data_IF_078136022199
#
_entry.id   IF_078136022199
#
_cell.length_a   1.000
_cell.length_b   1.000
_cell.length_c   1.000
_cell.angle_alpha   90.00
_cell.angle_beta   90.00
_cell.angle_gamma   90.00
#
_symmetry.space_group_name_H-M   'P 1'
#
loop_
_entity.id
_entity.type
_entity.pdbx_description
1 polymer ?
#
# COMPACT_ATOMS: atom_id res chain seq x y z
N UNK A 1 -24.36 5.79 22.36
CA UNK A 1 -23.52 6.93 22.29
C UNK A 1 -21.92 6.28 22.84
N UNK A 2 -22.31 6.03 23.50
CA UNK A 2 -20.97 4.90 24.06
C UNK A 2 -20.78 3.36 24.08
N UNK A 3 -21.35 2.55 23.27
CA UNK A 3 -21.85 1.47 22.85
C UNK A 3 -20.90 0.99 21.81
N UNK A 4 -20.88 1.69 20.51
CA UNK A 4 -20.17 1.70 19.09
C UNK A 4 -18.52 1.86 19.88
N UNK A 5 -18.20 3.05 20.84
CA UNK A 5 -17.00 2.85 21.46
C UNK A 5 -16.59 1.82 21.93
N UNK A 6 -17.15 1.19 23.09
CA UNK A 6 -16.89 -0.01 24.14
C UNK A 6 -16.54 -1.77 23.05
N UNK A 7 -17.68 -1.21 22.03
CA UNK A 7 -17.28 -2.39 20.59
C UNK A 7 -16.37 -2.69 20.14
N UNK A 8 -15.57 -1.46 19.52
CA UNK A 8 -14.42 -0.74 18.90
C UNK A 8 -13.54 -1.46 19.56
N UNK A 9 -13.14 -0.92 20.73
CA UNK A 9 -12.02 -1.25 21.68
C UNK A 9 -11.61 -3.35 22.35
N UNK A 10 -13.14 -3.66 22.16
CA UNK A 10 -12.61 -4.98 22.38
C UNK A 10 -13.20 -5.91 21.01
N UNK A 11 -13.01 -5.23 19.53
CA UNK A 11 -12.78 -6.27 18.74
C UNK A 11 -11.74 -6.59 18.45
N UNK A 12 -11.23 -8.24 18.62
CA UNK A 12 -10.66 -9.06 18.22
C UNK A 12 -10.49 -8.93 16.41
N UNK A 13 -9.35 -9.76 16.01
CA UNK A 13 -8.95 -10.02 14.37
C UNK A 13 -10.30 -10.18 13.84
N UNK A 14 -11.07 -11.48 14.04
CA UNK A 14 -12.27 -12.04 13.54
C UNK A 14 -13.63 -10.44 13.15
N UNK A 15 -13.19 -9.66 14.52
CA UNK A 15 -14.54 -8.37 14.23
C UNK A 15 -14.07 -7.69 13.52
N UNK A 16 -12.92 -7.33 13.26
CA UNK A 16 -12.79 -6.50 12.38
C UNK A 16 -12.86 -6.87 11.12
N UNK A 17 -12.55 -7.85 10.52
CA UNK A 17 -13.06 -8.35 9.43
C UNK A 17 -14.73 -8.72 9.46
N UNK A 18 -15.52 -8.49 10.41
CA UNK A 18 -16.73 -8.53 10.32
C UNK A 18 -17.23 -7.22 10.00
N UNK A 19 -16.47 -6.25 10.57
CA UNK A 19 -17.46 -4.70 10.75
C UNK A 19 -16.75 -4.51 9.53
N UNK A 20 -15.53 -4.74 9.10
CA UNK A 20 -15.45 -4.08 7.89
C UNK A 20 -16.07 -4.34 6.33
N UNK A 21 -16.62 -6.13 6.99
CA UNK A 21 -17.47 -6.10 5.59
C UNK A 21 -18.72 -5.85 5.52
N UNK A 22 -19.33 -5.53 6.94
CA UNK A 22 -20.78 -5.01 6.85
C UNK A 22 -20.47 -3.72 6.23
N UNK A 23 -19.70 -2.97 6.53
CA UNK A 23 -19.52 -1.36 5.95
C UNK A 23 -19.41 -1.46 4.47
N UNK A 24 -18.12 -1.94 3.92
CA UNK A 24 -18.59 -2.95 2.95
C UNK A 24 -19.68 -3.00 1.67
N UNK A 25 -20.32 -4.41 2.70
CA UNK A 25 -21.70 -4.86 1.29
C UNK A 25 -22.80 -3.38 2.29
N UNK A 26 -22.73 -2.43 3.17
CA UNK A 26 -23.92 -1.85 3.44
C UNK A 26 -23.86 -0.83 2.41
N UNK A 27 -22.77 -0.34 2.37
CA UNK A 27 -22.36 0.89 0.98
C UNK A 27 -21.63 0.51 -0.71
N UNK A 28 -21.98 -0.75 -0.85
CA UNK A 28 -21.53 -1.32 -1.77
C UNK A 28 -21.73 -0.52 -3.16
N UNK A 29 -22.99 0.49 -3.54
CA UNK A 29 -23.02 1.20 -4.80
C UNK A 29 -21.37 2.20 -4.84
N UNK A 30 -21.56 2.83 -3.77
CA UNK A 30 -20.51 4.09 -3.42
C UNK A 30 -19.24 3.30 -3.88
N UNK A 31 -18.47 1.97 -2.74
CA UNK A 31 -17.46 1.46 -3.16
C UNK A 31 -16.96 1.00 -4.66
N UNK A 32 -18.24 0.27 -5.10
CA UNK A 32 -18.14 -0.26 -6.67
C UNK A 32 -18.09 1.12 -8.06
N UNK A 33 -18.03 2.08 -7.77
CA UNK A 33 -17.86 2.99 -8.44
C UNK A 33 -16.26 3.86 -7.89
N UNK A 34 -16.03 3.81 -6.73
CA UNK A 34 -14.66 4.42 -6.31
C UNK A 34 -13.95 3.18 -7.29
N UNK A 35 -14.00 1.76 -6.85
CA UNK A 35 -13.60 0.51 -7.35
C UNK A 35 -13.08 0.61 -9.02
N UNK A 36 -14.15 0.97 -9.62
CA UNK A 36 -14.71 1.13 -10.89
C UNK A 36 -13.56 2.18 -11.35
N UNK A 37 -13.73 3.77 -11.06
CA UNK A 37 -13.12 4.71 -10.85
C UNK A 37 -11.51 4.87 -11.29
N UNK A 38 -11.26 4.23 -9.66
CA UNK A 38 -9.88 4.53 -9.27
C UNK A 38 -8.72 2.82 -8.81
N UNK A 39 -9.91 2.15 -8.48
CA UNK A 39 -8.97 0.88 -8.19
C UNK A 39 -8.66 -0.43 -9.29
N UNK A 40 -9.74 0.11 -10.13
CA UNK A 40 -9.91 -1.18 -11.80
C UNK A 40 -8.35 -0.51 -12.95
N UNK A 41 -8.34 0.87 -12.82
CA UNK A 41 -7.35 1.21 -13.99
C UNK A 41 -5.71 1.10 -12.58
N UNK A 42 -5.68 1.09 -11.79
CA UNK A 42 -5.30 0.56 -10.47
C UNK A 42 -4.34 -0.95 -11.27
N UNK A 43 -5.21 -1.56 -10.95
CA UNK A 43 -4.95 -3.17 -10.66
C UNK A 43 -4.86 -3.29 -12.64
N UNK A 44 -5.56 -2.73 -13.19
CA UNK A 44 -5.17 -3.48 -14.55
C UNK A 44 -3.45 -2.85 -14.73
N UNK A 45 -3.05 -1.58 -14.79
CA UNK A 45 -1.89 -1.53 -14.64
C UNK A 45 -0.46 -1.79 -14.14
N UNK A 46 -1.30 -2.67 -12.72
CA UNK A 46 -0.88 -3.37 -11.75
C UNK A 46 -0.35 -4.42 -13.03
N UNK A 47 -1.27 -5.13 -13.04
CA UNK A 47 -1.32 -6.92 -14.13
C UNK A 47 -0.57 -6.62 -14.54
N UNK A 48 -0.72 -5.80 -15.80
CA UNK A 48 0.04 -5.88 -17.10
C UNK A 48 1.45 -5.27 -17.04
N UNK A 49 1.67 -4.50 -15.74
CA UNK A 49 3.49 -4.64 -15.36
C UNK A 49 4.04 -5.66 -15.21
N UNK A 50 3.28 -7.04 -14.43
CA UNK A 50 3.48 -7.76 -14.17
C UNK A 50 3.39 -9.02 -15.31
N UNK A 51 3.00 -8.83 -16.42
CA UNK A 51 2.95 -9.35 -17.77
C UNK A 51 4.29 -9.19 -18.53
N UNK A 52 4.01 -7.41 -18.78
CA UNK A 52 5.49 -7.27 -19.45
C UNK A 52 6.59 -7.11 -19.12
N UNK A 53 6.85 -7.27 -17.50
CA UNK A 53 8.22 -7.56 -16.98
C UNK A 53 8.69 -8.80 -17.07
N UNK A 54 7.83 -10.00 -16.93
CA UNK A 54 8.38 -11.16 -17.07
C UNK A 54 8.33 -11.94 -18.72
N UNK A 55 7.93 -11.23 -19.64
CA UNK A 55 7.99 -10.93 -21.12
C UNK A 55 9.59 -10.39 -21.41
N UNK A 56 9.51 -9.48 -20.65
CA UNK A 56 10.90 -9.33 -20.71
C UNK A 56 12.18 -9.61 -19.92
N UNK A 57 11.49 -10.24 -18.91
CA UNK A 57 13.13 -11.43 -18.10
C UNK A 57 13.28 -12.79 -18.90
N UNK A 58 11.93 -12.57 -19.42
CA UNK A 58 12.31 -14.33 -20.52
C UNK A 58 13.12 -13.78 -21.73
N UNK A 59 12.39 -13.01 -22.47
CA UNK A 59 13.79 -12.91 -23.19
C UNK A 59 14.89 -11.97 -22.96
N UNK A 60 14.99 -11.60 -21.93
CA UNK A 60 16.61 -11.05 -21.22
C UNK A 60 17.39 -12.73 -21.18
N UNK A 61 16.86 -13.28 -20.61
CA UNK A 61 17.11 -14.73 -20.23
C UNK A 61 17.84 -15.44 -21.40
N UNK A 62 16.82 -15.60 -22.81
CA UNK A 62 17.38 -16.20 -23.85
C UNK A 62 18.13 -15.90 -24.39
N UNK A 63 18.27 -14.48 -24.59
CA UNK A 63 19.14 -13.42 -25.21
C UNK A 63 20.62 -13.38 -24.25
N UNK A 64 20.27 -13.73 -23.16
CA UNK A 64 21.97 -13.95 -22.29
C UNK A 64 22.05 -15.39 -22.33
N UNK A 65 21.44 -16.25 -23.16
CA UNK A 65 22.10 -17.86 -23.35
C UNK A 65 23.09 -17.74 -24.95
N UNK A 66 22.04 -16.68 -25.87
CA UNK A 66 22.77 -16.59 -26.82
C UNK A 66 24.04 -16.01 -27.28
N UNK A 67 24.20 -15.21 -25.70
CA UNK A 67 25.50 -14.07 -25.69
C UNK A 67 26.58 -14.75 -25.27
N UNK A 68 26.65 -16.32 -24.55
CA UNK A 68 27.81 -16.60 -24.47
C UNK A 68 28.85 -17.51 -25.42
N UNK A 69 28.21 -17.46 -26.72
CA UNK A 69 28.79 -18.24 -27.74
C UNK A 69 29.71 -16.91 -28.82
N UNK A 70 28.72 -15.71 -28.65
CA UNK A 70 29.20 -15.01 -29.88
C UNK A 70 30.62 -13.58 -28.94
N UNK A 71 32.00 -13.89 -28.54
CA UNK A 71 32.76 -13.13 -28.49
C UNK A 71 33.76 -12.64 -29.68
N UNK A 72 33.78 -12.06 -30.82
CA UNK A 72 34.88 -11.34 -31.20
C UNK A 72 34.65 -9.87 -32.42
N UNK A 73 34.02 -8.89 -31.65
CA UNK A 73 34.01 -8.10 -32.91
C UNK A 73 34.01 -6.35 -32.09
N UNK A 74 34.91 -5.55 -31.32
CA UNK A 74 35.32 -4.46 -30.83
C UNK A 74 34.56 -3.10 -30.93
N UNK A 75 34.10 -3.22 -32.44
CA UNK A 75 33.31 -2.26 -33.47
C UNK A 75 31.91 -2.17 -33.02
N UNK A 76 31.35 -3.79 -32.80
CA UNK A 76 29.78 -3.80 -33.15
C UNK A 76 29.64 -3.47 -31.32
N UNK A 77 30.36 -3.93 -30.76
CA UNK A 77 29.97 -3.64 -29.47
C UNK A 77 29.87 -1.90 -28.68
N UNK A 78 30.38 -1.16 -29.34
CA UNK A 78 30.63 0.07 -29.08
C UNK A 78 29.32 0.51 -29.64
N UNK A 79 28.47 0.01 -31.38
CA UNK A 79 27.46 0.67 -31.53
C UNK A 79 25.94 -0.02 -30.98
N UNK A 80 26.17 -1.43 -30.51
CA UNK A 80 25.11 -2.01 -29.62
C UNK A 80 25.53 -1.41 -28.34
N UNK A 81 26.24 -1.30 -27.75
CA UNK A 81 25.92 -0.48 -26.26
C UNK A 81 25.44 1.11 -26.00
N UNK A 82 25.76 1.77 -27.51
CA UNK A 82 25.10 3.25 -27.61
C UNK A 82 23.52 2.71 -27.84
N UNK A 83 22.99 1.65 -28.70
CA UNK A 83 21.66 1.57 -29.03
C UNK A 83 21.20 1.05 -27.81
N UNK A 84 21.83 0.10 -26.97
CA UNK A 84 21.40 -0.80 -25.85
C UNK A 84 21.04 0.72 -24.83
N UNK A 85 22.45 1.41 -24.44
CA UNK A 85 21.89 3.07 -23.59
C UNK A 85 20.85 3.41 -23.78
N UNK A 86 20.34 3.67 -25.32
CA UNK A 86 19.22 4.38 -25.65
C UNK A 86 17.65 3.82 -25.25
N UNK A 87 17.72 2.53 -25.59
CA UNK A 87 16.44 1.43 -25.58
C UNK A 87 16.49 1.61 -24.09
N UNK A 88 17.75 0.96 -22.60
CA UNK A 88 18.06 1.30 -21.54
C UNK A 88 17.01 1.98 -21.31
N UNK A 89 17.48 3.70 -21.55
CA UNK A 89 16.83 4.72 -21.01
C UNK A 89 15.03 5.15 -21.52
N UNK A 90 15.32 4.51 -22.57
CA UNK A 90 13.71 4.51 -23.00
C UNK A 90 12.77 3.44 -21.87
N UNK A 91 13.19 2.23 -21.84
CA UNK A 91 12.89 1.40 -20.95
C UNK A 91 12.74 1.77 -19.86
N UNK A 92 13.89 2.62 -19.02
CA UNK A 92 13.78 3.49 -17.78
C UNK A 92 12.24 4.44 -17.74
N UNK A 93 12.61 5.03 -18.59
CA UNK A 93 11.64 6.02 -18.77
C UNK A 93 9.90 5.83 -18.85
N UNK A 94 9.75 4.48 -19.55
CA UNK A 94 8.44 3.77 -19.64
C UNK A 94 8.18 3.18 -18.09
N UNK A 95 9.26 2.74 -17.87
CA UNK A 95 9.28 2.25 -16.23
C UNK A 95 8.82 3.21 -15.53
N UNK A 96 8.93 3.99 -15.15
CA UNK A 96 9.03 5.85 -14.15
C UNK A 96 7.92 6.11 -14.21
N UNK A 97 7.21 5.76 -15.78
CA UNK A 97 6.00 6.90 -16.03
C UNK A 97 4.16 5.73 -15.39
N UNK A 98 5.22 4.43 -15.64
CA UNK A 98 3.99 3.72 -15.62
C UNK A 98 4.21 3.88 -13.35
N UNK A 99 5.32 3.90 -13.15
CA UNK A 99 5.12 3.80 -11.57
C UNK A 99 4.48 4.65 -10.67
N UNK A 100 4.66 6.28 -11.49
CA UNK A 100 4.24 7.26 -11.54
C UNK A 100 2.74 7.24 -11.81
N UNK A 101 2.31 6.52 -12.54
CA UNK A 101 0.62 6.30 -12.71
C UNK A 101 -0.02 5.45 -11.47
N UNK A 102 1.10 4.42 -11.22
CA UNK A 102 0.43 3.52 -9.90
C UNK A 102 0.45 4.47 -8.75
N UNK A 103 1.02 5.27 -8.39
CA UNK A 103 1.28 5.85 -7.04
C UNK A 103 0.34 7.14 -7.33
N UNK A 104 -0.13 7.80 -8.53
CA UNK A 104 -0.99 8.67 -8.70
C UNK A 104 -2.38 7.61 -7.89
N UNK A 105 -2.20 6.53 -9.03
CA UNK A 105 -4.04 5.62 -8.61
C UNK A 105 -4.15 5.51 -7.42
N UNK A 106 -2.91 4.73 -6.48
CA UNK A 106 -2.71 4.65 -5.34
C UNK A 106 -2.97 5.43 -4.51
N UNK A 107 -2.57 6.62 -4.89
CA UNK A 107 -3.08 7.80 -3.48
C UNK A 107 -4.49 8.12 -3.87
N UNK A 108 -4.81 8.13 -5.37
CA UNK A 108 -6.64 8.89 -5.13
C UNK A 108 -7.26 7.31 -4.78
N UNK A 109 -6.93 6.38 -4.87
CA UNK A 109 -7.63 5.16 -4.12
C UNK A 109 -7.71 5.35 -2.69
N UNK A 110 -6.79 5.30 -2.16
CA UNK A 110 -6.62 5.45 -0.84
C UNK A 110 -7.17 6.58 -0.44
N UNK A 111 -6.66 7.58 -0.37
CA UNK A 111 -7.46 8.72 0.08
C UNK A 111 -9.62 8.93 -0.26
N UNK A 112 -9.56 8.57 -1.68
CA UNK A 112 -10.97 7.97 -1.60
C UNK A 112 -11.78 7.06 -0.65
N UNK A 113 -11.58 5.87 -0.81
CA UNK A 113 -11.62 4.65 -0.23
C UNK A 113 -10.95 5.27 1.94
N UNK A 114 -11.08 5.80 2.31
CA UNK A 114 -10.35 6.01 3.89
C UNK A 114 -11.39 7.53 4.05
N UNK A 115 -11.34 8.45 3.34
CA UNK A 115 -12.38 10.05 3.54
C UNK A 115 -13.90 9.18 3.30
N UNK A 116 -14.28 7.89 2.44
CA UNK A 116 -15.50 7.31 2.32
C UNK A 116 -15.50 6.30 3.51
N UNK A 117 -14.64 6.03 4.22
CA UNK A 117 -15.13 5.18 5.61
C UNK A 117 -15.40 6.29 6.44
N UNK A 118 -14.40 7.49 6.37
CA UNK A 118 -14.80 8.27 7.93
C UNK A 118 -15.94 9.39 7.81
N UNK A 119 -16.64 9.50 6.32
CA UNK A 119 -18.04 9.82 6.80
C UNK A 119 -19.10 8.77 6.91
N UNK A 120 -18.97 7.47 6.88
CA UNK A 120 -19.92 6.38 7.27
C UNK A 120 -20.08 6.58 8.72
N UNK A 121 -18.43 6.31 9.38
CA UNK A 121 -18.32 6.73 11.00
C UNK A 121 -19.04 7.98 11.43
N UNK A 122 -18.81 9.33 10.65
CA UNK A 122 -19.27 10.42 10.99
C UNK A 122 -20.45 10.29 10.60
N UNK A 123 -21.69 9.44 10.31
CA UNK A 123 -22.84 9.69 9.29
C UNK A 123 -23.48 10.72 8.46
N UNK A 124 -22.27 11.32 7.76
CA UNK A 124 -22.87 12.43 6.86
C UNK A 124 -23.02 11.68 5.59
N UNK A 125 -23.89 12.22 4.79
CA UNK A 125 -24.31 12.10 3.14
C UNK A 125 -23.11 12.04 2.39
N UNK A 126 -22.82 11.14 1.59
CA UNK A 126 -21.72 10.31 1.19
C UNK A 126 -22.25 10.97 -0.73
N UNK A 127 -21.34 11.20 -1.06
CA UNK A 127 -22.00 11.40 -3.00
C UNK A 127 -20.39 11.39 -3.36
N UNK A 128 -20.60 10.57 -4.53
CA UNK A 128 -19.29 10.30 -5.13
C UNK A 128 -18.30 11.38 -5.64
N UNK A 129 -19.25 13.03 -6.27
CA UNK A 129 -19.31 14.08 -6.25
C UNK A 129 -18.15 15.11 -5.45
N UNK A 130 -19.23 14.75 -4.39
CA UNK A 130 -18.11 14.77 -3.35
C UNK A 130 -16.70 14.60 -2.63
N UNK A 131 -16.80 13.30 -2.90
CA UNK A 131 -15.11 12.59 -2.63
C UNK A 131 -14.50 13.05 -3.66
N UNK A 132 -14.89 13.02 -5.07
CA UNK A 132 -13.96 13.34 -5.96
C UNK A 132 -13.66 14.82 -5.70
N UNK A 133 -14.08 15.87 -5.24
CA UNK A 133 -13.78 16.98 -5.22
C UNK A 133 -12.73 17.50 -4.39
N UNK A 134 -12.56 16.47 -3.02
CA UNK A 134 -11.94 16.51 -1.71
C UNK A 134 -10.52 15.64 -2.01
N UNK A 135 -10.92 14.72 -2.81
CA UNK A 135 -9.31 14.33 -3.14
C UNK A 135 -7.99 15.16 -3.42
N UNK A 136 -8.30 15.88 -4.83
CA UNK A 136 -7.02 16.60 -4.69
C UNK A 136 -6.68 17.91 -3.97
N UNK A 137 -7.37 17.82 -2.84
CA UNK A 137 -6.73 18.56 -1.70
C UNK A 137 -6.45 17.87 -0.74
N UNK A 138 -6.53 16.69 -0.62
CA UNK A 138 -5.92 15.67 0.58
C UNK A 138 -4.89 15.12 -0.31
N UNK A 139 -4.34 14.83 -1.43
CA UNK A 139 -3.74 14.56 -2.07
C UNK A 139 -2.09 14.96 -1.95
N UNK A 140 -1.74 16.45 -1.86
CA UNK A 140 -0.71 16.64 -1.55
C UNK A 140 0.07 16.43 0.00
N UNK A 141 -0.74 16.36 0.66
CA UNK A 141 -0.30 15.58 1.95
C UNK A 141 0.27 14.45 2.23
N UNK A 142 -0.78 13.69 1.54
CA UNK A 142 -0.22 11.93 1.29
C UNK A 142 0.72 11.90 0.38
N UNK A 143 0.71 12.69 -0.67
CA UNK A 143 1.90 12.57 -1.38
C UNK A 143 3.55 12.63 -0.93
N UNK A 144 3.46 14.00 0.39
CA UNK A 144 4.63 13.74 1.12
C UNK A 144 4.56 12.31 2.47
N UNK A 145 3.63 11.86 2.42
CA UNK A 145 4.03 11.11 3.73
C UNK A 145 4.29 9.93 2.57
N UNK A 146 3.67 9.75 1.56
CA UNK A 146 4.47 8.42 0.77
C UNK A 146 5.77 8.67 0.12
N UNK A 147 6.28 9.98 0.02
CA UNK A 147 7.41 9.96 -0.66
C UNK A 147 8.34 9.68 0.34
N UNK A 148 8.20 10.03 1.73
CA UNK A 148 8.49 9.78 3.21
C UNK A 148 8.91 8.03 3.49
N UNK A 149 7.58 7.81 3.07
CA UNK A 149 7.90 6.24 3.45
C UNK A 149 8.70 5.50 2.29
N UNK A 150 8.26 6.12 0.98
CA UNK A 150 9.23 5.54 -0.16
C UNK A 150 10.83 6.04 0.14
N UNK A 151 10.92 6.75 0.50
CA UNK A 151 12.56 6.91 1.33
C UNK A 151 12.80 5.96 2.33
N UNK A 152 12.33 5.56 3.08
CA UNK A 152 12.29 4.86 4.00
C UNK A 152 12.55 3.41 3.87
N UNK A 153 11.99 2.32 2.83
CA UNK A 153 11.49 1.79 2.21
C UNK A 153 13.13 1.47 1.40
N UNK A 154 13.13 2.33 0.92
CA UNK A 154 14.76 2.68 -0.45
C UNK A 154 15.85 2.30 0.99
N UNK A 155 15.60 2.98 1.88
CA UNK A 155 17.10 2.70 2.81
C UNK A 155 16.83 1.66 3.19
N UNK A 156 15.71 0.85 3.41
CA UNK A 156 16.25 -0.20 4.06
C UNK A 156 16.64 -1.73 2.85
N UNK A 157 15.83 -1.04 2.06
CA UNK A 157 16.33 -2.17 0.49
C UNK A 157 17.67 -2.02 0.28
N UNK A 158 18.58 -0.97 0.45
CA UNK A 158 20.15 -0.47 0.44
C UNK A 158 21.18 -1.36 1.57
N UNK A 159 20.43 -1.22 3.09
CA UNK A 159 20.41 -1.58 3.82
C UNK A 159 20.62 -3.13 4.23
N UNK A 160 19.60 -3.94 3.20
CA UNK A 160 19.37 -5.13 3.28
C UNK A 160 20.38 -5.45 2.31
N UNK A 161 20.73 -4.98 0.95
CA UNK A 161 21.48 -5.70 0.08
C UNK A 161 22.89 -5.21 0.69
N UNK A 162 23.39 -4.42 1.19
CA UNK A 162 24.69 -4.08 1.93
C UNK A 162 24.98 -5.63 2.80
N UNK A 163 23.60 -5.98 3.67
CA UNK A 163 23.96 -6.98 4.66
C UNK A 163 24.45 -7.99 3.67
N UNK A 164 23.27 -8.44 2.52
CA UNK A 164 23.47 -9.67 1.93
C UNK A 164 25.27 -9.82 1.38
N UNK A 165 25.49 -8.44 0.62
CA UNK A 165 27.17 -8.74 0.34
C UNK A 165 28.07 -8.30 1.49
N UNK A 166 27.68 -8.13 2.35
CA UNK A 166 28.85 -8.36 3.67
C UNK A 166 28.51 -9.72 4.22
N UNK A 167 27.59 -10.37 4.06
CA UNK A 167 27.56 -12.12 4.21
C UNK A 167 28.17 -12.74 2.96
N UNK A 168 27.99 -12.30 2.18
CA UNK A 168 28.69 -13.02 0.79
C UNK A 168 30.25 -12.68 1.08
N UNK A 169 30.69 -11.76 1.18
CA UNK A 169 32.24 -11.93 1.43
C UNK A 169 32.38 -12.33 2.43
N UNK A 170 31.97 -12.40 3.61
CA UNK A 170 32.07 -13.23 4.75
C UNK A 170 32.21 -14.73 4.09
N UNK A 171 31.21 -15.11 3.81
CA UNK A 171 31.57 -16.98 3.07
C UNK A 171 32.66 -16.99 2.43
N UNK A 172 32.89 -16.01 1.35
CA UNK A 172 34.06 -15.96 0.22
C UNK A 172 35.35 -16.00 1.25
N UNK A 173 35.86 -15.36 2.31
CA UNK A 173 36.82 -15.06 3.02
C UNK A 173 37.17 -16.22 4.04
N UNK A 174 36.10 -16.69 5.05
CA UNK A 174 36.64 -17.61 6.03
C UNK A 174 35.88 -19.00 5.08
N UNK A 175 35.75 -19.53 4.25
CA UNK A 175 35.97 -20.74 3.85
C UNK A 175 34.89 -21.24 4.78
N UNK A 176 33.81 -20.91 5.19
CA UNK A 176 32.99 -21.22 6.00
C UNK A 176 31.95 -22.69 5.50
N UNK A 177 32.05 -23.83 5.97
CA UNK A 177 31.43 -24.83 5.30
C UNK A 177 29.63 -24.78 5.18
N UNK A 178 29.29 -25.36 3.94
CA UNK A 178 28.19 -24.89 3.28
C UNK A 178 26.54 -24.88 4.25
N UNK A 179 26.74 -25.56 5.63
CA UNK A 179 26.02 -25.59 6.93
C UNK A 179 25.59 -24.00 7.46
N UNK A 180 27.01 -23.63 7.81
CA UNK A 180 26.44 -22.62 9.01
C UNK A 180 26.50 -20.92 7.84
N UNK A 181 26.74 -21.43 6.31
CA UNK A 181 26.42 -20.28 6.05
C UNK A 181 24.76 -20.25 5.16
N UNK A 182 24.21 -21.54 5.06
CA UNK A 182 22.69 -21.48 4.59
C UNK A 182 22.15 -21.52 5.95
N UNK A 183 22.56 -21.47 7.08
CA UNK A 183 21.46 -21.29 8.37
C UNK A 183 21.67 -19.72 8.66
N UNK A 184 22.81 -18.93 8.30
CA UNK A 184 23.33 -17.54 8.44
C UNK A 184 22.54 -17.01 7.28
N UNK A 185 22.17 -17.21 6.21
CA UNK A 185 21.24 -16.84 5.25
C UNK A 185 20.06 -16.97 5.50
N UNK A 186 19.63 -18.11 6.02
CA UNK A 186 17.72 -18.22 6.50
C UNK A 186 17.87 -17.33 7.74
N UNK A 187 18.80 -17.05 8.58
CA UNK A 187 18.53 -15.65 9.64
C UNK A 187 18.07 -14.39 8.90
N UNK A 188 19.59 -14.12 7.94
CA UNK A 188 19.11 -13.19 7.50
C UNK A 188 17.94 -12.71 6.48
N UNK A 189 17.69 -13.11 5.57
CA UNK A 189 16.25 -13.69 5.24
C UNK A 189 15.17 -13.55 5.95
N UNK A 190 14.83 -14.03 7.24
CA UNK A 190 13.82 -14.24 7.91
C UNK A 190 13.58 -12.80 8.43
N UNK A 191 14.80 -12.26 9.18
CA UNK A 191 14.89 -10.77 9.82
C UNK A 191 14.57 -9.65 8.67
N UNK A 192 15.38 -9.93 7.05
CA UNK A 192 14.98 -8.50 6.25
C UNK A 192 13.25 -8.89 5.57
N UNK A 193 12.56 -10.33 6.03
CA UNK A 193 10.78 -10.53 5.74
C UNK A 193 10.37 -10.06 6.89
N UNK A 194 10.65 -10.40 8.17
CA UNK A 194 10.37 -9.29 9.28
C UNK A 194 10.07 -7.54 9.51
N UNK A 195 11.28 -7.36 8.89
CA UNK A 195 11.45 -6.14 8.59
C UNK A 195 10.48 -5.27 7.66
N UNK A 196 10.54 -5.80 6.54
CA UNK A 196 9.63 -5.37 5.40
C UNK A 196 8.34 -5.54 5.55
N UNK A 197 7.70 -6.30 6.44
CA UNK A 197 6.63 -6.88 6.94
C UNK A 197 5.57 -5.43 8.26
N UNK A 198 6.86 -5.44 9.05
CA UNK A 198 7.05 -4.31 9.57
C UNK A 198 6.97 -2.64 8.73
N UNK A 199 7.68 -2.66 8.27
CA UNK A 199 7.42 -1.03 7.33
C UNK A 199 6.09 -0.69 6.55
N UNK A 200 5.81 -2.20 6.13
CA UNK A 200 4.76 -1.60 4.79
C UNK A 200 3.59 -1.37 6.07
N UNK A 201 3.60 -2.72 7.22
CA UNK A 201 2.38 -1.72 7.83
C UNK A 201 1.91 -0.39 8.52
N UNK A 202 3.76 0.07 8.82
CA UNK A 202 3.76 1.37 9.38
C UNK A 202 3.50 2.11 8.30
N UNK A 203 3.39 1.83 6.85
CA UNK A 203 3.41 3.30 5.76
C UNK A 203 1.82 2.97 5.49
N UNK A 204 1.14 1.69 5.82
CA UNK A 204 -0.06 1.76 5.42
C UNK A 204 -0.97 2.41 6.35
N UNK A 205 -0.49 2.21 7.75
CA UNK A 205 -1.42 2.74 8.71
C UNK A 205 -0.96 4.67 8.44
N UNK A 206 0.11 4.89 8.27
CA UNK A 206 0.78 6.49 7.97
C UNK A 206 -0.04 6.84 7.03
N UNK A 207 -0.14 6.38 6.14
CA UNK A 207 -0.94 6.90 4.67
C UNK A 207 -2.64 7.30 5.19
N UNK A 208 -2.84 6.38 5.93
CA UNK A 208 -4.68 6.40 6.53
C UNK A 208 -4.98 7.85 7.19
N UNK A 209 -3.43 7.77 8.32
CA UNK A 209 -3.49 8.95 9.44
C UNK A 209 -3.07 10.00 8.29
N UNK A 210 -2.56 10.28 7.35
CA UNK A 210 -2.57 11.34 6.56
C UNK A 210 -3.55 12.17 5.67
N UNK A 211 -4.42 11.04 5.72
CA UNK A 211 -6.08 11.49 5.11
C UNK A 211 -6.54 11.75 6.44
N UNK A 212 -6.53 11.09 7.67
CA UNK A 212 -7.56 11.42 8.27
C UNK A 212 -7.01 12.97 9.43
N UNK A 213 -5.99 12.92 9.63
CA UNK A 213 -5.23 13.89 10.55
C UNK A 213 -4.68 14.92 9.66
N UNK A 214 -4.47 16.03 10.49
CA UNK A 214 -3.64 16.87 9.74
C UNK A 214 -1.84 16.87 9.70
N UNK A 215 -1.48 15.55 9.78
CA UNK A 215 0.16 15.26 10.04
C UNK A 215 0.14 14.19 9.77
N UNK A 216 1.53 14.93 9.01
CA UNK A 216 1.94 14.12 7.85
C UNK A 216 3.18 13.71 7.17
N UNK A 217 3.80 13.46 6.60
CA UNK A 217 4.93 12.95 6.61
C UNK A 217 6.05 12.20 7.71
N UNK A 218 7.03 12.47 8.07
CA UNK A 218 7.44 12.27 9.05
C UNK A 218 6.59 11.85 10.79
N UNK A 219 5.70 12.77 10.77
CA UNK A 219 4.95 12.99 11.56
C UNK A 219 4.14 11.29 11.94
N UNK A 220 3.53 11.01 10.43
CA UNK A 220 2.75 10.35 10.47
C UNK A 220 3.08 9.01 10.89
N UNK A 221 4.10 8.58 10.06
CA UNK A 221 5.24 7.69 10.70
C UNK A 221 5.41 7.25 12.09
N UNK A 222 5.76 8.24 12.53
CA UNK A 222 6.05 7.70 14.21
C UNK A 222 4.54 7.77 14.71
N UNK A 223 3.48 8.68 14.42
CA UNK A 223 2.07 8.02 15.22
C UNK A 223 1.93 7.07 14.55
N UNK A 224 1.93 6.57 13.78
CA UNK A 224 1.43 5.21 12.98
C UNK A 224 2.15 4.27 13.93
N UNK A 225 4.02 4.47 14.40
CA UNK A 225 4.37 3.44 15.11
C UNK A 225 3.42 3.31 16.37
N UNK A 226 3.60 4.46 16.92
CA UNK A 226 3.15 4.56 18.39
C UNK A 226 1.45 3.95 18.43
N UNK A 227 0.77 4.13 17.45
CA UNK A 227 -0.81 3.77 17.62
C UNK A 227 -0.74 2.36 17.24
N UNK A 228 0.38 1.19 16.99
CA UNK A 228 0.32 -0.17 16.91
C UNK A 228 1.00 -0.77 17.88
N UNK A 229 1.57 -0.23 19.00
CA UNK A 229 2.03 -0.42 20.12
C UNK A 229 0.71 -1.02 21.18
N UNK A 230 0.39 -0.20 21.01
CA UNK A 230 -1.01 -1.23 21.98
C UNK A 230 -1.87 -2.52 21.82
N UNK A 231 -1.75 -2.52 20.31
CA UNK A 231 -2.52 -3.91 19.99
C UNK A 231 -1.98 -4.33 18.85
N UNK A 232 -0.59 -4.54 18.62
CA UNK A 232 0.06 -5.39 17.74
C UNK A 232 -0.20 -6.51 17.71
N UNK A 233 -0.49 -7.39 17.94
CA UNK A 233 -1.16 -8.90 17.56
C UNK A 233 -2.24 -8.82 16.69
N UNK A 234 -3.32 -7.67 16.93
CA UNK A 234 -4.64 -7.50 16.04
C UNK A 234 -4.41 -7.16 14.89
N UNK A 235 -3.34 -5.99 15.06
CA UNK A 235 -2.90 -5.10 13.64
C UNK A 235 -1.86 -6.28 12.80
N UNK A 236 -0.84 -6.89 13.58
CA UNK A 236 -0.31 -7.77 12.76
C UNK A 236 -0.84 -8.85 11.93
N UNK A 237 -1.89 -9.77 12.47
CA UNK A 237 -2.62 -10.62 12.36
C UNK A 237 -3.25 -10.17 10.97
N UNK A 238 -4.29 -8.99 11.22
CA UNK A 238 -5.30 -8.59 9.92
C UNK A 238 -4.21 -8.79 8.95
N UNK A 239 -3.44 -7.45 9.22
CA UNK A 239 -2.66 -7.26 7.77
C UNK A 239 -2.03 -8.47 7.50
N UNK A 240 -1.40 -9.09 8.13
CA UNK A 240 -0.74 -10.57 7.59
C UNK A 240 -1.54 -11.32 6.80
N UNK A 241 -3.07 -11.02 7.51
CA UNK A 241 -4.43 -11.80 6.36
C UNK A 241 -4.43 -11.47 4.86
N UNK A 242 -4.26 -9.88 5.26
CA UNK A 242 -4.44 -9.38 3.80
C UNK A 242 -3.84 -9.58 2.64
N UNK A 243 -2.49 -9.35 3.44
CA UNK A 243 -1.15 -9.70 2.82
C UNK A 243 -0.88 -11.30 2.37
N UNK A 244 -1.47 -12.04 3.10
CA UNK A 244 -1.34 -13.13 2.23
C UNK A 244 -2.41 -13.79 1.10
N UNK A 245 -3.29 -12.98 1.32
CA UNK A 245 -4.85 -12.95 0.40
C UNK A 245 -3.83 -12.33 -0.81
N UNK A 246 -3.53 -11.22 -0.59
CA UNK A 246 -2.92 -10.24 -1.88
C UNK A 246 -1.94 -11.21 -2.85
N UNK A 247 -1.03 -11.94 -1.92
CA UNK A 247 0.06 -12.61 -2.32
C UNK A 247 -0.32 -13.82 -2.90
N UNK A 248 -1.59 -14.77 -2.60
CA UNK A 248 -2.15 -15.37 -3.19
C UNK A 248 -2.92 -15.11 -4.18
N UNK A 249 -3.82 -14.19 -4.31
CA UNK A 249 -4.19 -13.86 -5.85
C UNK A 249 -3.22 -13.68 -6.97
N UNK A 250 -1.88 -13.00 -6.32
CA UNK A 250 -1.06 -12.56 -7.65
C UNK A 250 -0.67 -13.50 -8.08
N UNK A 251 0.39 -14.94 -7.08
CA UNK A 251 0.41 -15.93 -7.75
C UNK A 251 -0.29 -16.87 -8.48
N UNK A 252 -1.32 -17.02 -8.06
CA UNK A 252 -2.78 -17.31 -8.89
C UNK A 252 -2.51 -16.44 -10.17
N UNK A 253 -2.45 -15.13 -10.49
CA UNK A 253 -2.34 -14.82 -11.37
C UNK A 253 -1.40 -15.27 -12.44
N UNK A 254 0.02 -15.22 -11.85
CA UNK A 254 1.40 -15.71 -12.20
C UNK A 254 1.11 -16.86 -12.70
N UNK A 255 0.40 -17.84 -12.00
CA UNK A 255 0.88 -18.97 -12.21
C UNK A 255 -0.03 -19.40 -13.41
N UNK A 256 -1.38 -19.05 -13.46
CA UNK A 256 -2.63 -19.52 -14.31
C UNK A 256 -2.42 -18.86 -15.46
N UNK A 257 -2.10 -17.55 -15.69
CA UNK A 257 -2.13 -16.86 -16.87
C UNK A 257 -0.53 -16.57 -17.61
N UNK A 258 0.77 -16.78 -16.86
CA UNK A 258 1.65 -16.76 -17.17
C UNK A 258 2.91 -17.90 -17.41
N UNK A 259 2.21 -18.84 -16.80
CA UNK A 259 2.93 -20.22 -16.44
C UNK A 259 2.23 -21.15 -18.08
N UNK A 260 1.19 -20.39 -18.51
CA UNK A 260 0.33 -21.30 -19.23
C UNK A 260 -0.07 -22.54 -18.51
N UNK A 261 -0.56 -22.64 -17.33
CA UNK A 261 -0.50 -24.48 -17.22
C UNK A 261 -1.91 -24.55 -17.39
N UNK A 262 -2.88 -23.45 -17.97
CA UNK A 262 -4.22 -24.22 -18.60
C UNK A 262 -3.75 -23.61 -20.38
N UNK A 263 -4.15 -25.12 -20.82
CA UNK A 263 -4.88 -24.94 -22.30
C UNK A 263 -6.16 -23.48 -23.03
N UNK A 264 -5.76 -22.74 -23.41
CA UNK A 264 -7.02 -22.32 -23.92
C UNK A 264 -7.02 -20.84 -23.90
N UNK A 265 -7.02 -19.80 -25.04
CA UNK A 265 -6.95 -18.46 -24.57
C UNK A 265 -8.05 -17.99 -24.12
N UNK A 266 -9.18 -18.70 -24.27
CA UNK A 266 -10.58 -18.19 -23.77
C UNK A 266 -10.76 -17.98 -22.06
N UNK A 267 -9.94 -19.34 -22.05
CA UNK A 267 -9.69 -19.97 -20.11
C UNK A 267 -8.85 -18.81 -19.84
N UNK A 268 -7.63 -18.44 -20.36
CA UNK A 268 -6.82 -17.55 -19.73
C UNK A 268 -7.30 -16.19 -19.63
N UNK A 269 -8.21 -15.34 -20.18
CA UNK A 269 -8.60 -14.60 -20.49
C UNK A 269 -9.74 -14.49 -19.33
N UNK A 270 -10.49 -15.45 -19.00
CA UNK A 270 -11.52 -15.37 -17.80
C UNK A 270 -10.88 -15.77 -16.60
N UNK A 271 -10.12 -16.35 -16.25
CA UNK A 271 -8.75 -16.38 -15.32
C UNK A 271 -7.92 -15.16 -14.91
N UNK A 272 -7.65 -14.62 -15.75
CA UNK A 272 -7.06 -13.70 -15.19
C UNK A 272 -8.38 -12.15 -15.16
N UNK A 273 -9.08 -12.58 -15.63
CA UNK A 273 -10.59 -11.07 -15.39
C UNK A 273 -10.76 -11.76 -13.75
N UNK A 274 -11.10 -13.19 -13.58
CA UNK A 274 -11.39 -13.61 -12.38
C UNK A 274 -10.01 -12.56 -10.91
N UNK A 275 -9.23 -13.15 -11.49
CA UNK A 275 -7.90 -12.80 -10.83
C UNK A 275 -8.06 -10.95 -10.26
N UNK A 276 -8.14 -10.18 -11.84
CA UNK A 276 -8.12 -9.08 -11.66
C UNK A 276 -9.77 -8.52 -10.47
N UNK A 277 -10.70 -9.22 -10.57
CA UNK A 277 -11.96 -8.81 -9.68
C UNK A 277 -11.70 -8.95 -8.49
N UNK A 278 -10.43 -10.40 -7.96
CA UNK A 278 -10.51 -10.66 -6.91
C UNK A 278 -9.38 -9.44 -6.23
N UNK A 279 -8.48 -9.41 -6.61
CA UNK A 279 -7.63 -8.16 -6.66
C UNK A 279 -8.34 -7.05 -6.11
N UNK A 280 -8.90 -6.15 -7.03
CA UNK A 280 -9.78 -5.47 -7.06
C UNK A 280 -10.38 -4.97 -5.32
N UNK A 281 -11.40 -6.75 -5.43
CA UNK A 281 -11.68 -6.38 -3.85
C UNK A 281 -10.92 -6.50 -2.68
N UNK A 282 -9.39 -7.03 -2.54
CA UNK A 282 -8.58 -7.37 -1.89
C UNK A 282 -8.34 -5.66 -1.45
N UNK A 283 -7.97 -5.51 -2.51
CA UNK A 283 -7.16 -4.16 -2.76
C UNK A 283 -8.47 -2.98 -1.52
N UNK A 284 -9.45 -3.27 -1.76
CA UNK A 284 -10.62 -2.25 -1.63
C UNK A 284 -10.32 -2.68 0.01
N UNK A 285 -10.61 -3.56 0.28
CA UNK A 285 -10.53 -4.53 1.61
C UNK A 285 -9.64 -4.04 2.66
N UNK A 286 -8.45 -4.32 1.94
CA UNK A 286 -7.23 -4.00 2.80
C UNK A 286 -6.95 -2.30 3.59
N UNK A 287 -7.32 -1.33 2.51
CA UNK A 287 -7.55 0.15 2.69
C UNK A 287 -9.06 -0.28 3.89
N UNK A 288 -9.93 -0.64 3.90
CA UNK A 288 -11.06 -0.62 4.76
C UNK A 288 -10.82 -1.02 5.79
N UNK A 289 -9.71 -2.41 6.30
CA UNK A 289 -9.62 -3.19 6.81
C UNK A 289 -8.44 -1.86 7.67
N UNK A 290 -7.56 -1.44 7.63
CA UNK A 290 -6.38 -0.58 7.93
C UNK A 290 -7.34 0.80 8.20
N UNK A 291 -8.09 1.12 7.59
CA UNK A 291 -9.13 2.52 8.37
C UNK A 291 -9.77 1.83 9.37
N UNK A 292 -9.97 0.70 9.65
CA UNK A 292 -10.86 -0.19 11.14
C UNK A 292 -9.92 0.21 11.98
N UNK A 293 -8.62 -0.39 11.70
CA UNK A 293 -7.52 -0.93 12.67
C UNK A 293 -7.07 0.68 13.03
N UNK A 294 -6.69 1.40 12.58
CA UNK A 294 -6.60 2.85 12.45
C UNK A 294 -7.45 3.41 13.77
N UNK A 295 -8.71 3.20 13.52
CA UNK A 295 -10.07 3.45 14.51
C UNK A 295 -9.75 2.81 15.87
N UNK A 296 -9.86 1.49 15.76
CA UNK A 296 -9.37 0.68 16.68
C UNK A 296 -7.91 1.04 17.67
N UNK A 297 -7.12 1.05 17.23
CA UNK A 297 -5.95 1.86 17.52
C UNK A 297 -5.93 3.26 18.35
N UNK A 298 -6.97 4.07 17.93
CA UNK A 298 -7.13 5.47 17.99
C UNK A 298 -8.26 5.31 19.44
N UNK A 299 -8.87 4.39 19.61
CA UNK A 299 -9.79 3.87 20.47
C UNK A 299 -9.28 3.40 21.99
N UNK A 300 -8.48 3.28 21.46
CA UNK A 300 -7.31 1.96 22.53
C UNK A 300 -6.35 2.70 23.14
N UNK A 301 -5.80 4.27 22.52
CA UNK A 301 -4.93 4.95 23.62
C UNK A 301 -5.94 6.02 24.02
N UNK A 302 -7.29 5.99 24.06
CA UNK A 302 -8.05 7.22 24.64
C UNK A 302 -7.98 8.48 24.00
N UNK A 303 -7.28 8.88 22.65
CA UNK A 303 -7.82 9.78 22.13
C UNK A 303 -9.48 9.71 21.53
N UNK A 304 -9.58 10.93 22.02
CA UNK A 304 -10.95 11.45 21.44
C UNK A 304 -11.47 10.73 20.22
N UNK A 305 -12.15 10.03 19.84
CA UNK A 305 -12.43 9.91 18.09
C UNK A 305 -13.86 10.75 18.34
N UNK A 306 -14.12 12.24 18.48
CA UNK A 306 -15.56 12.65 18.28
C UNK A 306 -15.74 12.66 17.34
N UNK A 307 -16.45 12.41 17.08
CA UNK A 307 -17.32 12.37 15.94
C UNK A 307 -17.89 13.78 15.13
N UNK A 308 -18.06 14.70 16.02
CA UNK A 308 -17.99 15.87 15.44
C UNK A 308 -16.86 16.14 15.36
N UNK A 309 -15.79 16.27 15.67
CA UNK A 309 -14.49 16.72 15.12
C UNK A 309 -13.78 15.91 14.15
N UNK A 310 -14.24 14.98 13.65
CA UNK A 310 -13.99 13.97 12.77
C UNK A 310 -14.89 14.60 11.31
N UNK A 311 -16.08 14.88 11.61
CA UNK A 311 -17.27 16.18 11.08
C UNK A 311 -16.72 17.15 10.61
N UNK A 312 -15.96 17.97 11.25
CA UNK A 312 -15.80 19.31 11.27
C UNK A 312 -14.56 19.24 10.29
N UNK A 313 -13.55 18.34 10.39
CA UNK A 313 -12.19 17.99 9.88
C UNK A 313 -12.90 17.42 8.00
N UNK A 314 -13.93 16.86 8.03
CA UNK A 314 -14.42 16.64 7.21
C UNK A 314 -15.00 17.83 6.13
N UNK A 315 -15.26 18.21 6.81
CA UNK A 315 -16.25 19.64 6.38
C UNK A 315 -15.40 20.68 5.98
N UNK A 316 -13.77 21.00 6.24
CA UNK A 316 -12.96 21.63 6.03
C UNK A 316 -12.65 21.45 4.91
N UNK A 317 -12.59 20.12 4.76
CA UNK A 317 -12.00 19.32 3.05
C UNK A 317 -13.07 19.77 2.51
N UNK A 318 -14.26 20.11 2.66
CA UNK A 318 -15.30 20.66 1.43
C UNK A 318 -15.16 21.80 1.29
N UNK A 319 -14.55 22.66 1.65
CA UNK A 319 -14.54 24.18 1.74
C UNK A 319 -15.89 24.86 2.16
N UNK A 320 -17.17 24.09 2.93
CA UNK A 320 -18.33 24.37 3.64
C UNK A 320 -18.11 25.13 4.47
N UNK A 321 -17.37 25.34 5.20
CA UNK A 321 -16.65 25.71 6.52
C UNK A 321 -15.51 26.35 7.10
N UNK A 322 -15.88 27.38 7.16
CA UNK A 322 -14.36 28.76 8.30
C UNK A 322 -14.37 28.05 9.79
N UNK A 323 -13.61 27.39 10.05
CA UNK A 323 -13.07 26.71 11.54
C UNK A 323 -13.55 27.98 12.42
N UNK A 324 -14.36 27.56 13.14
CA UNK A 324 -14.64 28.85 14.40
C UNK A 324 -13.09 28.36 15.18
N UNK A 325 -12.50 29.52 15.02
CA UNK A 325 -10.97 29.34 15.94
C UNK A 325 -12.11 29.64 17.50
N UNK A 326 -11.99 28.97 18.29
CA UNK A 326 -12.07 29.18 19.42
C UNK A 326 -10.73 29.56 20.17
N UNK A 327 -10.96 31.41 19.88
CA UNK A 327 -10.02 31.80 20.76
C UNK A 327 -11.46 31.60 21.94
N UNK A 328 -10.81 31.16 22.87
CA UNK A 328 -11.29 30.99 24.36
C UNK A 328 -11.94 32.90 24.83
N UNK A 329 -13.18 32.74 24.67
CA UNK A 329 -13.90 33.56 24.66
C UNK A 329 -14.27 33.36 26.46
N UNK A 330 -13.20 33.74 27.41
CA UNK A 330 -13.18 34.09 28.04
C UNK A 330 -14.23 34.78 28.87
N UNK A 331 -15.76 34.30 28.65
CA UNK A 331 -16.84 34.83 29.68
C UNK A 331 -17.14 33.85 30.32
N UNK A 332 -16.72 33.73 31.49
CA UNK A 332 -17.79 33.88 32.36
C UNK A 332 -17.44 34.19 34.22
N UNK A 333 -16.38 35.26 35.26
CA UNK A 333 -16.72 35.63 36.41
C UNK A 333 -16.99 36.88 35.98
N UNK A 334 -17.99 37.37 35.71
CA UNK A 334 -18.56 38.83 36.68
C UNK A 334 -20.23 37.95 36.88
N UNK A 335 -20.45 37.44 38.07
CA UNK A 335 -21.38 37.58 38.72
C UNK A 335 -21.33 37.70 40.42
N UNK A 336 -21.70 39.01 40.96
CA UNK A 336 -21.89 40.11 41.91
C UNK A 336 -21.21 39.58 43.02
#
# INVERSE_FOLDING_TARGET
>A
MDQDRSELRSLGFLGVYGETSKIVLKWRKIFAQIVLALVLPLCAIYLAHSLVSQLLASKIFDHETDRDDAWEDSSRYQYLSRMLKKEWVAFWLVKLGYFVFVFIFSLLSTSAVVYTVACVYAAKQITFKKIMSVVPRVWKRLMVTFLWSFATFFAFIVVAVGLFFVWFLIMRQFQLGPGPGIAMLVILLILCVIGFVYITMIWQLASVISVLEDVYGRKAMVKSKRLIKGKMGVSVGCFLGVLLCSVLVLALFEGLVVLDLVDGIGIKIGVGLICLLLLLMVVLFDLVVQTVIYFVCKSYHHENIDKSSLSDHLEVYLGDYVPLKANSIQLDQLHV
#
